data_IF_159946523291
#
_entry.id   IF_159946523291
#
_cell.length_a   1.000
_cell.length_b   1.000
_cell.length_c   1.000
_cell.angle_alpha   90.00
_cell.angle_beta   90.00
_cell.angle_gamma   90.00
#
_symmetry.space_group_name_H-M   'P 1'
#
loop_
_entity.id
_entity.type
_entity.pdbx_description
1 polymer ?
#
# COMPACT_ATOMS: atom_id res chain seq x y z
N UNK A 1 4.39 18.52 -2.53
CA UNK A 1 5.07 17.05 -2.63
C UNK A 1 6.84 17.39 -2.28
N UNK A 2 7.67 18.42 -2.72
CA UNK A 2 8.76 18.10 -2.39
C UNK A 2 9.43 18.62 -1.29
N UNK A 3 8.69 19.24 -0.36
CA UNK A 3 8.30 19.29 1.21
C UNK A 3 8.58 18.68 1.87
N UNK A 4 7.35 17.32 1.23
CA UNK A 4 6.99 16.03 2.20
C UNK A 4 8.46 15.34 2.11
N UNK A 5 8.86 15.39 1.05
CA UNK A 5 9.89 14.26 0.41
C UNK A 5 10.88 14.23 1.74
N UNK A 6 11.23 15.93 1.55
CA UNK A 6 12.50 16.55 2.37
C UNK A 6 12.09 16.31 3.92
N UNK A 7 11.07 16.33 4.27
CA UNK A 7 10.42 15.42 5.43
C UNK A 7 10.32 14.00 5.87
N UNK A 8 10.18 13.61 4.90
CA UNK A 8 10.41 12.18 4.85
C UNK A 8 12.22 11.82 5.40
N UNK A 9 12.84 12.43 4.00
CA UNK A 9 14.33 11.85 4.42
C UNK A 9 15.09 12.25 5.61
N UNK A 10 14.58 13.09 6.16
CA UNK A 10 14.91 13.45 7.54
C UNK A 10 14.57 12.67 8.77
N UNK A 11 13.01 12.45 8.87
CA UNK A 11 12.32 11.72 9.77
C UNK A 11 12.54 10.73 9.62
N UNK A 12 12.65 9.49 8.57
CA UNK A 12 13.08 8.37 8.39
C UNK A 12 14.37 8.01 8.20
N UNK A 13 14.80 6.59 9.06
CA UNK A 13 16.07 6.25 9.05
C UNK A 13 15.96 4.93 7.23
N UNK A 14 16.89 5.56 7.01
CA UNK A 14 17.28 4.84 5.18
C UNK A 14 17.15 3.29 5.17
N UNK A 15 17.91 2.64 6.31
CA UNK A 15 17.96 1.52 6.48
C UNK A 15 16.70 0.36 7.10
N UNK A 16 16.05 1.10 7.61
CA UNK A 16 14.80 0.39 8.55
C UNK A 16 13.49 1.26 8.12
N UNK A 17 13.72 2.02 7.58
CA UNK A 17 11.68 2.92 7.06
C UNK A 17 12.12 2.69 5.93
N UNK A 18 11.38 1.56 5.31
CA UNK A 18 11.33 0.95 4.14
C UNK A 18 10.22 0.29 3.75
N UNK A 19 9.19 1.14 2.84
CA UNK A 19 7.80 0.61 2.46
C UNK A 19 8.17 -0.99 1.52
N UNK A 20 7.35 -1.72 1.95
CA UNK A 20 7.28 -3.48 1.56
C UNK A 20 6.28 -3.27 0.74
N UNK A 21 6.65 -3.58 -0.48
CA UNK A 21 5.64 -3.93 -1.66
C UNK A 21 5.52 -5.27 -2.57
N UNK A 22 5.07 -5.93 -1.86
CA UNK A 22 5.69 -7.30 -2.36
C UNK A 22 6.72 -8.09 -2.69
N UNK A 23 7.28 -8.15 -1.65
CA UNK A 23 8.59 -8.91 -1.16
C UNK A 23 9.92 -7.75 -2.10
N UNK A 24 9.58 -6.31 -2.46
CA UNK A 24 10.29 -5.47 -2.64
C UNK A 24 10.57 -4.09 -2.17
N UNK A 25 11.80 -3.89 -1.05
CA UNK A 25 11.52 -2.95 -0.26
C UNK A 25 12.39 -1.81 -1.18
N UNK A 26 11.16 -0.46 -0.59
CA UNK A 26 11.81 0.66 -1.15
C UNK A 26 12.06 1.94 -0.01
N UNK A 27 12.47 2.78 -0.36
CA UNK A 27 12.69 3.86 0.50
C UNK A 27 12.27 4.28 1.05
N UNK A 28 11.43 4.96 2.18
CA UNK A 28 9.84 5.40 2.52
C UNK A 28 9.71 6.55 1.69
N UNK A 29 10.39 7.37 0.96
CA UNK A 29 9.98 8.67 0.31
C UNK A 29 9.48 7.74 -1.35
N UNK A 30 9.16 6.58 -1.51
CA UNK A 30 8.60 5.97 -2.86
C UNK A 30 7.76 6.83 -3.58
N UNK A 31 6.85 6.80 -2.58
CA UNK A 31 5.02 6.92 -2.74
C UNK A 31 5.08 8.23 -2.95
N UNK A 32 6.33 9.16 -2.62
CA UNK A 32 6.00 10.74 -2.95
C UNK A 32 7.02 10.77 -4.42
N UNK A 33 7.83 9.82 -4.40
CA UNK A 33 8.48 9.99 -5.23
C UNK A 33 7.70 9.66 -6.77
N UNK A 34 6.95 8.57 -6.39
CA UNK A 34 6.27 8.53 -7.80
C UNK A 34 5.02 9.27 -7.90
N UNK A 35 4.42 10.46 -6.89
CA UNK A 35 3.74 11.46 -7.00
C UNK A 35 4.65 12.60 -8.21
N UNK A 36 5.79 12.69 -7.87
CA UNK A 36 6.72 13.94 -7.90
C UNK A 36 7.16 13.46 -9.77
N UNK A 37 7.10 12.16 -9.53
CA UNK A 37 7.82 11.35 -11.08
C UNK A 37 7.02 11.80 -11.81
N UNK A 38 5.21 11.82 -11.76
CA UNK A 38 4.12 11.48 -12.55
C UNK A 38 3.95 13.37 -12.51
N UNK A 39 4.07 13.75 -11.86
CA UNK A 39 4.01 15.50 -11.85
C UNK A 39 5.14 16.05 -12.50
N UNK A 40 6.45 15.79 -12.79
CA UNK A 40 7.27 16.26 -13.74
C UNK A 40 7.21 15.63 -14.73
N UNK A 41 6.84 14.82 -15.56
CA UNK A 41 6.47 14.25 -16.35
C UNK A 41 4.87 15.21 -17.28
N UNK A 42 3.83 14.82 -16.35
CA UNK A 42 2.73 15.49 -16.88
C UNK A 42 3.10 17.01 -17.27
N UNK A 43 3.20 17.67 -15.50
CA UNK A 43 3.41 19.43 -16.09
C UNK A 43 4.98 19.50 -16.62
N UNK A 44 5.47 18.70 -17.84
CA UNK A 44 6.87 19.39 -17.82
C UNK A 44 6.24 20.35 -19.31
N UNK A 45 7.26 21.11 -19.19
CA UNK A 45 7.13 22.83 -20.04
C UNK A 45 8.16 22.64 -21.04
N UNK A 46 7.83 22.88 -22.60
CA UNK A 46 8.90 22.87 -23.23
C UNK A 46 9.97 24.21 -22.70
N UNK A 47 11.14 23.96 -23.14
CA UNK A 47 12.43 24.80 -22.63
C UNK A 47 12.20 26.15 -23.20
N UNK A 48 11.72 26.17 -24.57
CA UNK A 48 11.93 26.91 -25.63
C UNK A 48 10.83 27.78 -25.30
N UNK A 49 10.10 27.58 -24.92
CA UNK A 49 8.77 28.51 -25.32
C UNK A 49 8.23 28.42 -23.55
N UNK A 50 7.97 27.92 -22.39
CA UNK A 50 7.49 27.32 -21.71
C UNK A 50 5.90 27.09 -21.47
N UNK A 51 5.76 26.71 -22.62
CA UNK A 51 4.08 26.19 -22.67
C UNK A 51 4.44 24.77 -22.11
N UNK A 52 2.95 24.40 -21.74
CA UNK A 52 3.06 23.06 -21.38
C UNK A 52 3.46 21.64 -22.02
N UNK A 53 3.89 20.83 -22.40
CA UNK A 53 3.95 19.61 -23.05
C UNK A 53 2.72 18.78 -23.66
N UNK A 54 1.79 18.87 -22.32
CA UNK A 54 0.52 18.32 -23.01
C UNK A 54 -0.31 18.95 -23.43
N UNK A 55 -0.31 20.52 -23.66
CA UNK A 55 -1.06 21.05 -24.36
C UNK A 55 -0.79 20.72 -25.61
N UNK A 56 0.63 20.77 -26.23
CA UNK A 56 1.07 20.96 -27.65
C UNK A 56 1.28 19.51 -27.96
N UNK A 57 1.12 18.40 -27.71
CA UNK A 57 1.14 16.96 -27.81
C UNK A 57 -0.53 16.90 -28.20
N UNK A 58 -1.49 17.83 -27.43
CA UNK A 58 -2.75 17.90 -27.67
C UNK A 58 -3.15 18.14 -28.95
N UNK A 59 -2.12 19.27 -29.50
CA UNK A 59 -2.27 20.26 -30.77
C UNK A 59 -2.07 19.16 -32.15
N UNK A 60 -1.02 18.66 -31.61
CA UNK A 60 -0.57 17.50 -32.77
C UNK A 60 -1.13 16.53 -33.11
N UNK A 61 -1.79 15.85 -31.85
CA UNK A 61 -2.86 15.25 -32.63
C UNK A 61 -4.01 15.53 -33.89
N UNK A 62 -4.19 16.56 -33.71
CA UNK A 62 -4.95 17.28 -34.32
C UNK A 62 -4.76 18.10 -35.48
N UNK A 63 -3.18 17.66 -36.14
CA UNK A 63 -2.72 17.71 -37.34
C UNK A 63 -2.87 16.76 -38.46
N UNK A 64 -3.06 17.08 -39.32
CA UNK A 64 -3.50 16.09 -40.76
C UNK A 64 -1.89 16.22 -41.33
N UNK A 65 -1.18 16.85 -41.08
CA UNK A 65 0.29 16.54 -41.78
C UNK A 65 1.34 15.83 -41.23
N UNK A 66 2.51 14.65 -41.75
CA UNK A 66 2.91 13.97 -41.46
C UNK A 66 4.37 14.61 -40.70
N UNK A 67 4.07 15.88 -40.22
CA UNK A 67 5.38 16.63 -39.62
C UNK A 67 6.09 15.67 -38.48
N UNK A 68 7.51 15.14 -38.79
CA UNK A 68 7.87 14.30 -37.57
C UNK A 68 8.25 15.29 -36.88
N UNK A 69 7.48 15.01 -35.04
CA UNK A 69 8.11 15.84 -33.58
C UNK A 69 8.90 14.99 -32.82
N UNK A 70 9.11 13.85 -33.13
CA UNK A 70 10.08 12.91 -32.45
C UNK A 70 11.50 14.10 -31.78
N UNK A 71 11.99 14.42 -32.61
CA UNK A 71 13.00 15.51 -31.90
C UNK A 71 12.72 16.89 -31.15
N UNK A 72 11.28 17.29 -30.72
CA UNK A 72 11.15 18.09 -29.83
C UNK A 72 10.99 18.31 -28.50
N UNK A 73 11.12 19.12 -27.62
CA UNK A 73 11.33 19.18 -26.33
C UNK A 73 10.72 18.44 -25.83
N UNK A 74 9.19 18.63 -26.18
CA UNK A 74 7.70 17.96 -25.52
C UNK A 74 7.93 15.78 -25.68
N UNK A 75 8.86 15.59 -26.37
CA UNK A 75 9.24 14.54 -27.07
C UNK A 75 10.44 14.22 -25.91
N UNK A 76 11.59 14.42 -26.24
CA UNK A 76 12.39 14.32 -25.41
C UNK A 76 12.75 14.51 -23.83
N UNK A 77 12.19 15.92 -23.63
CA UNK A 77 12.34 16.25 -21.80
C UNK A 77 11.51 15.35 -21.23
N UNK A 78 10.51 14.90 -21.31
CA UNK A 78 9.69 13.38 -20.83
C UNK A 78 10.66 12.37 -20.74
N UNK A 79 11.20 12.23 -21.80
CA UNK A 79 12.03 10.96 -21.58
C UNK A 79 12.81 10.82 -21.31
N UNK A 80 14.15 12.46 -21.11
CA UNK A 80 15.10 12.35 -20.10
C UNK A 80 14.54 12.35 -18.82
N UNK A 81 13.74 12.96 -18.30
CA UNK A 81 13.22 12.79 -16.70
C UNK A 81 12.86 11.02 -16.60
N UNK A 82 12.26 10.00 -17.33
CA UNK A 82 11.69 9.09 -17.21
C UNK A 82 12.89 7.76 -16.97
N UNK A 83 13.82 8.61 -18.29
CA UNK A 83 15.65 7.49 -17.78
C UNK A 83 15.90 7.77 -17.09
N UNK A 84 16.38 8.90 -16.26
CA UNK A 84 16.95 9.91 -14.73
C UNK A 84 16.27 8.81 -13.70
N UNK A 85 14.81 9.00 -13.88
CA UNK A 85 14.13 8.39 -12.73
C UNK A 85 13.95 6.81 -12.40
N UNK A 86 14.20 6.54 -10.85
CA UNK A 86 14.46 5.11 -10.84
C UNK A 86 13.24 4.16 -10.83
N UNK A 87 12.16 4.88 -11.20
CA UNK A 87 10.89 4.66 -11.59
C UNK A 87 10.24 4.45 -12.76
N UNK A 88 10.77 5.52 -13.53
CA UNK A 88 10.57 5.33 -15.04
C UNK A 88 11.36 4.56 -15.67
N UNK A 89 12.69 4.55 -15.50
CA UNK A 89 14.04 3.93 -15.93
C UNK A 89 14.06 2.52 -16.62
N UNK A 90 13.99 2.22 -18.16
CA UNK A 90 14.43 0.44 -18.35
C UNK A 90 15.19 0.77 -19.17
N UNK A 91 15.96 -0.39 -19.38
CA UNK A 91 17.24 -0.57 -20.14
C UNK A 91 17.15 -0.04 -21.63
N UNK A 92 15.62 -0.47 -22.06
CA UNK A 92 15.47 -0.05 -23.58
C UNK A 92 14.87 1.25 -23.65
N UNK A 93 14.27 2.04 -22.43
CA UNK A 93 13.63 3.44 -22.83
C UNK A 93 15.10 4.80 -22.96
N UNK A 94 16.25 3.83 -22.07
CA UNK A 94 17.32 4.49 -21.75
C UNK A 94 18.30 4.62 -23.32
N UNK A 95 18.23 3.12 -24.02
CA UNK A 95 18.90 3.24 -25.72
C UNK A 95 17.78 3.79 -26.38
N UNK A 96 16.84 4.13 -26.18
CA UNK A 96 15.81 4.68 -27.14
C UNK A 96 15.95 6.36 -26.65
N UNK A 97 16.31 7.02 -25.81
CA UNK A 97 16.72 7.80 -25.41
C UNK A 97 17.70 8.65 -26.16
N UNK A 98 18.72 7.95 -25.66
CA UNK A 98 20.16 7.77 -26.15
C UNK A 98 20.43 7.83 -27.64
N UNK A 99 19.72 7.37 -28.10
CA UNK A 99 19.59 7.02 -29.99
C UNK A 99 18.53 8.40 -30.17
N UNK A 100 17.87 8.91 -29.82
CA UNK A 100 16.66 9.65 -29.70
C UNK A 100 17.59 11.25 -29.94
N UNK A 101 18.31 11.53 -28.93
CA UNK A 101 19.46 12.71 -28.99
C UNK A 101 20.19 12.51 -29.58
N UNK A 102 20.83 11.55 -30.20
CA UNK A 102 22.18 11.56 -30.86
C UNK A 102 21.43 11.65 -32.35
N UNK A 103 20.44 11.13 -33.01
CA UNK A 103 19.85 11.57 -34.31
C UNK A 103 19.00 12.48 -34.38
N UNK A 104 18.34 13.27 -33.28
CA UNK A 104 18.29 14.88 -33.43
C UNK A 104 19.34 15.53 -33.16
N UNK A 105 20.34 15.19 -32.88
CA UNK A 105 21.28 16.09 -32.90
C UNK A 105 21.10 17.60 -31.99
N UNK A 106 20.52 17.02 -30.62
CA UNK A 106 19.87 18.26 -29.98
C UNK A 106 21.41 18.02 -28.68
N UNK A 107 21.50 19.01 -28.40
CA UNK A 107 22.51 19.10 -27.15
C UNK A 107 21.55 19.77 -25.44
N UNK A 108 21.95 19.39 -24.53
CA UNK A 108 21.22 19.84 -22.92
C UNK A 108 20.34 18.82 -22.40
N UNK A 109 20.26 17.52 -23.09
CA UNK A 109 19.79 16.54 -22.40
C UNK A 109 20.44 15.78 -21.45
N UNK A 110 20.88 15.19 -20.56
CA UNK A 110 21.75 14.25 -19.45
C UNK A 110 21.15 13.06 -19.52
N UNK A 111 22.07 12.16 -19.49
CA UNK A 111 21.56 11.07 -18.86
C UNK A 111 22.28 10.26 -17.81
N UNK A 112 21.76 10.01 -16.62
CA UNK A 112 22.27 9.88 -15.76
C UNK A 112 21.50 8.17 -14.93
N UNK A 113 22.64 6.96 -15.25
CA UNK A 113 22.07 5.85 -14.76
C UNK A 113 21.86 5.82 -13.36
N UNK A 114 20.63 5.58 -13.19
CA UNK A 114 20.00 5.61 -12.17
C UNK A 114 20.55 4.51 -11.23
N UNK A 115 20.92 4.50 -10.10
CA UNK A 115 21.45 3.30 -8.98
C UNK A 115 20.15 2.54 -8.65
N UNK A 116 19.73 1.78 -9.15
CA UNK A 116 18.86 1.01 -8.56
C UNK A 116 18.59 0.39 -7.60
N UNK A 117 17.99 0.92 -6.46
CA UNK A 117 17.33 0.37 -5.05
C UNK A 117 16.76 -0.60 -4.92
N UNK A 118 16.81 -1.64 -5.82
CA UNK A 118 16.38 -2.80 -5.72
C UNK A 118 17.15 -3.91 -5.02
N UNK A 119 17.43 -3.96 -3.92
CA UNK A 119 17.98 -5.07 -2.93
C UNK A 119 16.99 -6.26 -3.46
N UNK A 120 17.42 -7.07 -4.69
CA UNK A 120 17.34 -8.35 -5.02
C UNK A 120 17.34 -8.81 -3.81
N UNK A 121 16.24 -9.18 -2.96
CA UNK A 121 17.00 -10.31 -1.24
C UNK A 121 17.58 -11.28 -2.48
N UNK A 122 19.02 -11.83 -2.69
CA UNK A 122 19.69 -12.63 -2.70
C UNK A 122 19.48 -13.88 -1.80
N UNK A 123 19.19 -15.17 -2.63
CA UNK A 123 18.71 -16.36 -1.89
C UNK A 123 20.17 -16.99 -0.98
N UNK A 124 19.81 -16.86 0.65
CA UNK A 124 20.45 -17.88 1.19
C UNK A 124 21.84 -17.07 2.18
N UNK A 125 21.83 -16.61 2.61
CA UNK A 125 22.59 -17.35 4.17
C UNK A 125 21.50 -16.68 5.50
N UNK A 126 21.04 -17.70 6.16
CA UNK A 126 20.61 -16.94 7.97
C UNK A 126 21.98 -15.77 8.58
N UNK A 127 20.83 -14.72 8.89
CA UNK A 127 22.00 -13.83 9.96
C UNK A 127 21.74 -14.18 11.05
N UNK A 128 22.35 -15.09 11.91
CA UNK A 128 21.94 -14.88 13.57
C UNK A 128 22.49 -13.44 13.92
N UNK A 129 21.49 -12.51 14.27
CA UNK A 129 21.88 -11.31 14.60
C UNK A 129 20.04 -10.40 14.95
N UNK A 130 19.84 -10.24 16.08
CA UNK A 130 18.44 -10.08 16.59
C UNK A 130 18.19 -8.94 15.93
N UNK A 131 17.21 -8.57 14.08
CA UNK A 131 16.71 -7.57 14.34
C UNK A 131 15.71 -7.01 15.37
N UNK A 132 15.64 -5.82 15.20
CA UNK A 132 14.94 -5.01 16.42
C UNK A 132 13.28 -4.66 15.73
N UNK A 133 12.44 -5.32 15.73
CA UNK A 133 11.03 -5.35 16.05
C UNK A 133 10.25 -4.10 15.53
N UNK A 134 10.76 -3.83 14.15
CA UNK A 134 9.52 -2.81 13.79
C UNK A 134 9.38 -3.40 12.16
N UNK A 135 10.54 -4.28 11.50
CA UNK A 135 10.81 -4.92 9.74
C UNK A 135 9.98 -6.26 9.57
N UNK A 136 9.23 -6.77 10.95
CA UNK A 136 8.65 -8.05 10.95
C UNK A 136 6.72 -7.84 10.63
N UNK A 137 6.66 -6.44 10.14
CA UNK A 137 5.48 -7.00 10.25
C UNK A 137 4.92 -7.27 8.28
N UNK A 138 5.86 -7.38 7.51
CA UNK A 138 5.23 -9.08 7.26
C UNK A 138 5.27 -9.47 8.29
N UNK A 139 3.65 -9.97 8.60
CA UNK A 139 3.24 -11.02 9.58
C UNK A 139 2.85 -11.49 8.07
N UNK A 140 3.45 -13.15 7.66
CA UNK A 140 3.06 -14.08 8.14
C UNK A 140 2.08 -13.51 9.82
N UNK A 141 1.29 -14.28 8.54
CA UNK A 141 -0.34 -14.26 9.42
C UNK A 141 0.41 -15.16 10.23
N UNK A 142 0.53 -14.96 11.48
CA UNK A 142 0.89 -15.71 12.65
C UNK A 142 -0.46 -16.63 13.06
N UNK A 143 -1.28 -17.76 12.51
CA UNK A 143 -2.26 -18.26 12.38
C UNK A 143 -2.38 -18.53 14.34
N UNK A 144 -3.20 -17.41 14.67
CA UNK A 144 -2.95 -17.12 16.26
C UNK A 144 -4.30 -18.60 17.08
N UNK A 145 -5.18 -18.45 15.76
CA UNK A 145 -5.88 -20.05 15.92
C UNK A 145 -6.29 -20.40 14.80
N UNK A 146 -7.21 -21.57 14.27
CA UNK A 146 -7.98 -22.14 13.25
C UNK A 146 -9.09 -21.86 13.67
N UNK A 147 -10.34 -21.33 12.49
CA UNK A 147 -11.51 -21.66 12.58
C UNK A 147 -11.88 -22.32 11.43
N UNK A 148 -13.16 -23.18 11.99
CA UNK A 148 -13.85 -24.44 11.11
C UNK A 148 -15.10 -23.38 10.64
N UNK A 149 -15.40 -23.37 9.41
CA UNK A 149 -16.50 -22.47 8.46
C UNK A 149 -17.49 -23.17 9.14
N UNK A 150 -18.47 -22.87 9.39
CA UNK A 150 -19.98 -23.19 9.70
C UNK A 150 -20.73 -22.70 8.67
N UNK A 151 -22.06 -23.37 7.92
CA UNK A 151 -23.39 -23.44 7.27
C UNK A 151 -24.15 -21.63 7.64
N UNK A 152 -23.50 -20.74 6.66
CA UNK A 152 -24.07 -19.89 7.05
C UNK A 152 -23.42 -18.55 7.17
N UNK A 153 -22.10 -18.90 7.80
CA UNK A 153 -20.91 -17.76 7.61
C UNK A 153 -20.80 -16.66 6.87
N UNK A 154 -20.35 -15.95 7.59
CA UNK A 154 -20.36 -14.47 6.65
C UNK A 154 -18.90 -14.45 7.11
N UNK A 155 -17.72 -13.41 6.40
CA UNK A 155 -16.54 -13.00 7.12
C UNK A 155 -16.88 -12.14 8.22
N UNK A 156 -17.88 -11.36 7.65
CA UNK A 156 -18.63 -10.16 9.30
C UNK A 156 -18.97 -11.05 10.54
N UNK A 157 -19.58 -11.87 10.20
CA UNK A 157 -19.98 -12.93 11.76
C UNK A 157 -18.87 -14.15 11.98
N UNK A 158 -18.16 -14.27 11.08
CA UNK A 158 -16.82 -14.71 11.93
C UNK A 158 -15.94 -13.75 12.17
N UNK A 159 -15.57 -12.89 12.13
CA UNK A 159 -14.62 -11.32 12.65
C UNK A 159 -15.32 -11.06 13.52
N UNK A 160 -16.77 -11.22 14.00
CA UNK A 160 -17.81 -10.78 15.37
C UNK A 160 -17.39 -11.47 16.40
N UNK A 161 -17.68 -13.16 16.04
CA UNK A 161 -17.49 -13.84 16.95
C UNK A 161 -15.78 -14.50 17.29
N UNK A 162 -14.98 -14.17 16.54
CA UNK A 162 -13.66 -14.77 16.82
C UNK A 162 -12.93 -13.44 17.13
N UNK A 163 -13.83 -11.93 17.60
CA UNK A 163 -12.84 -11.00 17.95
C UNK A 163 -11.29 -10.95 16.89
N UNK A 164 -11.61 -10.32 15.47
CA UNK A 164 -10.38 -10.02 14.48
C UNK A 164 -11.18 -9.28 13.54
N UNK A 165 -10.54 -8.41 13.18
CA UNK A 165 -10.33 -7.75 12.38
C UNK A 165 -10.85 -8.43 10.66
N UNK A 166 -11.72 -7.93 10.11
CA UNK A 166 -12.48 -8.76 8.36
C UNK A 166 -11.40 -8.70 7.65
N UNK A 167 -10.67 -7.93 7.23
CA UNK A 167 -9.81 -7.17 6.66
C UNK A 167 -8.81 -8.62 7.13
N UNK A 168 -7.80 -8.37 8.24
CA UNK A 168 -7.17 -9.37 8.56
C UNK A 168 -7.56 -11.01 8.77
N UNK A 169 -8.60 -11.38 8.92
CA UNK A 169 -9.33 -12.28 8.42
C UNK A 169 -8.90 -12.57 6.77
N UNK A 170 -9.60 -11.91 6.03
CA UNK A 170 -8.89 -12.13 4.42
C UNK A 170 -8.12 -12.36 4.19
N UNK A 171 -7.14 -11.28 4.19
CA UNK A 171 -5.68 -11.29 3.70
C UNK A 171 -4.99 -12.41 4.60
N UNK A 172 -5.37 -12.97 5.82
CA UNK A 172 -4.82 -14.14 6.48
C UNK A 172 -5.07 -15.11 5.61
N UNK A 173 -5.46 -15.20 4.62
CA UNK A 173 -6.10 -16.78 3.76
C UNK A 173 -6.59 -16.58 2.32
N UNK A 174 -5.75 -16.86 1.95
CA UNK A 174 -5.47 -16.69 0.10
C UNK A 174 -6.95 -17.11 -1.01
N UNK A 175 -7.21 -17.85 0.23
CA UNK A 175 -8.61 -18.73 -0.32
C UNK A 175 -9.74 -17.79 -0.48
N UNK A 176 -9.54 -16.62 0.47
CA UNK A 176 -10.63 -15.81 0.47
C UNK A 176 -10.38 -14.30 -0.44
N UNK A 177 -11.09 -13.69 -1.46
CA UNK A 177 -10.75 -12.67 -2.24
C UNK A 177 -10.87 -11.22 -1.02
N UNK A 178 -11.05 -10.28 -1.44
CA UNK A 178 -11.17 -9.00 -0.88
C UNK A 178 -12.93 -8.33 -0.98
N UNK A 179 -13.44 -9.96 -1.04
CA UNK A 179 -14.97 -9.35 -0.90
C UNK A 179 -15.46 -10.72 -0.33
N UNK A 180 -14.72 -11.35 0.74
CA UNK A 180 -15.33 -12.73 0.96
C UNK A 180 -15.39 -13.76 0.17
N UNK A 181 -15.10 -13.57 -1.17
CA UNK A 181 -15.71 -14.63 -2.12
C UNK A 181 -14.26 -16.01 -1.80
N UNK A 182 -15.50 -17.05 -1.72
CA UNK A 182 -14.46 -18.27 -1.10
C UNK A 182 -14.50 -19.02 0.07
N UNK A 183 -15.40 -18.21 0.89
CA UNK A 183 -15.97 -18.44 1.95
C UNK A 183 -17.04 -19.97 1.74
N UNK A 184 -16.35 -21.28 2.23
CA UNK A 184 -17.02 -22.37 1.81
C UNK A 184 -17.56 -23.06 3.09
N UNK A 185 -18.43 -23.88 3.91
CA UNK A 185 -18.55 -24.41 4.99
C UNK A 185 -18.03 -25.70 5.04
N UNK A 186 -17.23 -25.96 5.90
CA UNK A 186 -16.08 -27.07 6.46
C UNK A 186 -14.89 -27.02 5.99
N UNK A 187 -14.47 -25.99 5.18
CA UNK A 187 -13.06 -25.30 5.51
C UNK A 187 -12.61 -24.21 6.80
N UNK A 188 -11.13 -25.15 6.99
CA UNK A 188 -10.59 -24.15 7.88
C UNK A 188 -9.79 -22.86 7.47
N UNK A 189 -10.48 -22.25 8.35
CA UNK A 189 -9.07 -20.59 8.10
C UNK A 189 -8.28 -20.38 9.52
N UNK A 190 -7.61 -19.95 8.85
CA UNK A 190 -6.52 -18.87 9.30
C UNK A 190 -6.53 -17.57 10.29
N UNK A 191 -7.00 -17.44 11.82
CA UNK A 191 -7.68 -16.50 12.57
C UNK A 191 -6.48 -15.18 12.90
N UNK A 192 -6.39 -14.21 12.41
CA UNK A 192 -5.00 -12.90 13.08
C UNK A 192 -5.41 -13.41 14.76
N UNK A 193 -4.57 -12.56 15.13
CA UNK A 193 -4.68 -11.87 16.97
C UNK A 193 -5.30 -11.22 17.20
N UNK A 194 -6.68 -11.85 18.17
CA UNK A 194 -7.80 -11.48 18.21
C UNK A 194 -7.72 -9.95 19.09
N UNK A 195 -8.47 -8.74 18.96
CA UNK A 195 -8.89 -7.82 19.53
C UNK A 195 -9.86 -7.01 19.39
N UNK A 196 -10.10 -6.45 20.51
CA UNK A 196 -11.48 -5.18 20.83
C UNK A 196 -11.99 -5.54 19.02
N UNK A 197 -13.37 -5.51 18.62
CA UNK A 197 -13.61 -5.36 17.23
C UNK A 197 -14.34 -4.14 17.32
N UNK A 198 -14.96 -3.36 16.55
CA UNK A 198 -15.84 -2.25 16.08
C UNK A 198 -16.64 -2.79 15.10
N UNK A 199 -17.65 -2.63 14.61
CA UNK A 199 -18.40 -2.80 13.35
C UNK A 199 -18.50 -1.35 12.90
N UNK A 200 -17.76 -1.13 11.72
CA UNK A 200 -17.74 0.62 10.96
C UNK A 200 -19.15 0.89 10.75
N UNK A 201 -19.39 1.83 11.14
CA UNK A 201 -21.00 2.79 10.83
C UNK A 201 -21.08 3.81 10.20
N UNK A 202 -21.64 4.39 9.24
CA UNK A 202 -21.44 5.18 7.87
C UNK A 202 -20.95 6.50 8.54
N UNK A 203 -21.33 6.81 10.16
CA UNK A 203 -20.82 8.19 10.30
C UNK A 203 -19.39 7.92 11.71
N UNK A 204 -19.48 6.79 11.60
CA UNK A 204 -17.45 6.94 12.08
C UNK A 204 -16.86 7.52 11.22
N UNK A 205 -15.58 8.36 12.08
CA UNK A 205 -14.27 8.63 11.51
C UNK A 205 -12.98 7.98 12.45
N UNK A 206 -11.84 7.99 11.94
CA UNK A 206 -10.84 7.69 12.96
C UNK A 206 -11.12 8.76 14.25
N UNK A 207 -11.24 9.92 14.24
CA UNK A 207 -11.19 10.80 15.39
C UNK A 207 -12.56 10.21 16.01
N UNK A 208 -13.46 10.20 15.91
CA UNK A 208 -14.47 9.17 16.89
C UNK A 208 -14.52 8.10 17.55
N UNK A 209 -13.79 7.63 16.37
CA UNK A 209 -13.25 6.30 17.01
C UNK A 209 -12.35 6.01 17.77
N UNK A 210 -11.69 6.89 17.94
CA UNK A 210 -9.94 7.29 18.78
C UNK A 210 -10.86 7.71 20.15
N UNK A 211 -11.40 8.51 19.97
CA UNK A 211 -11.78 9.33 21.24
C UNK A 211 -12.95 8.16 22.03
N UNK A 212 -13.79 7.15 21.59
CA UNK A 212 -14.82 6.47 22.03
C UNK A 212 -13.76 5.52 22.18
N UNK A 213 -12.37 4.61 22.25
CA UNK A 213 -12.21 3.95 22.50
C UNK A 213 -10.65 4.25 22.79
N UNK A 214 -10.12 5.27 23.19
CA UNK A 214 -9.73 6.07 24.28
C UNK A 214 -7.94 5.43 23.28
N UNK A 215 -7.77 5.59 22.30
CA UNK A 215 -6.84 5.41 21.29
C UNK A 215 -6.30 6.44 20.87
N UNK A 216 -5.65 6.68 19.72
CA UNK A 216 -5.14 7.74 18.74
C UNK A 216 -5.36 6.91 17.15
N UNK A 217 -5.73 8.06 16.38
CA UNK A 217 -5.69 7.63 14.97
C UNK A 217 -4.17 6.71 14.47
N UNK A 218 -3.01 7.25 15.16
CA UNK A 218 -1.80 6.21 14.76
C UNK A 218 -2.26 5.16 15.51
N UNK A 219 -2.75 4.68 16.75
CA UNK A 219 -3.10 3.19 17.14
C UNK A 219 -4.14 2.55 16.82
N UNK A 220 -5.31 3.05 15.92
CA UNK A 220 -6.24 2.75 14.86
C UNK A 220 -5.25 2.11 13.62
N UNK A 221 -4.35 2.66 12.86
CA UNK A 221 -3.25 2.44 11.92
C UNK A 221 -2.77 1.17 12.52
N UNK A 222 -2.03 1.32 13.41
CA UNK A 222 -0.86 -0.01 13.52
C UNK A 222 -1.82 -0.94 14.15
N UNK A 223 -2.89 -0.72 14.70
CA UNK A 223 -3.90 -1.99 14.97
C UNK A 223 -4.33 -2.67 13.55
N UNK A 224 -4.39 -2.00 12.51
CA UNK A 224 -5.15 -2.18 11.20
C UNK A 224 -4.35 -2.01 10.07
N UNK A 225 -3.28 -2.37 10.19
CA UNK A 225 -1.93 -2.50 9.15
C UNK A 225 -2.41 -2.82 7.54
N UNK A 226 -3.20 -3.51 7.27
CA UNK A 226 -4.20 -3.83 6.09
C UNK A 226 -5.21 -3.25 5.72
N UNK A 227 -5.14 -2.08 6.13
CA UNK A 227 -6.47 -1.18 6.28
C UNK A 227 -5.92 -0.38 5.62
N UNK A 228 -5.95 0.25 4.86
CA UNK A 228 -5.19 1.67 4.06
C UNK A 228 -6.58 2.65 4.84
N UNK A 229 -6.47 3.13 6.23
CA UNK A 229 -6.76 3.84 6.75
C UNK A 229 -5.97 4.96 6.37
N UNK A 230 -6.65 5.88 5.60
CA UNK A 230 -6.29 7.14 5.20
C UNK A 230 -7.22 8.08 6.66
N UNK A 231 -7.11 7.95 7.16
CA UNK A 231 -8.15 9.12 8.28
C UNK A 231 -8.28 9.94 7.75
N UNK A 232 -7.77 10.62 6.34
CA UNK A 232 -8.55 12.13 5.53
C UNK A 232 -9.36 11.68 5.27
N UNK A 233 -9.97 10.26 4.62
CA UNK A 233 -11.07 10.02 3.89
C UNK A 233 -11.70 8.56 4.48
N UNK A 234 -12.42 8.42 5.84
CA UNK A 234 -13.15 7.25 6.32
C UNK A 234 -14.34 6.55 5.33
N UNK A 235 -13.99 6.29 4.40
CA UNK A 235 -14.84 5.46 4.04
C UNK A 235 -15.21 4.46 3.33
N UNK A 236 -15.92 3.19 4.26
CA UNK A 236 -15.82 2.24 3.81
C UNK A 236 -17.14 1.83 2.90
N UNK A 237 -17.08 1.29 1.67
CA UNK A 237 -18.03 0.83 0.51
C UNK A 237 -18.76 -0.37 1.10
N UNK A 238 -18.57 -1.02 2.56
CA UNK A 238 -19.02 -2.06 2.74
C UNK A 238 -18.90 -2.38 4.53
N UNK A 239 -19.97 -2.82 4.93
CA UNK A 239 -19.38 -3.60 6.59
C UNK A 239 -18.69 -4.25 6.93
N UNK A 240 -17.86 -3.86 7.83
CA UNK A 240 -16.75 -4.18 8.23
C UNK A 240 -16.54 -4.21 9.52
N UNK A 241 -15.53 -5.27 10.05
CA UNK A 241 -15.13 -4.94 11.73
C UNK A 241 -13.58 -4.69 11.38
N UNK A 242 -13.07 -3.73 12.40
CA UNK A 242 -12.23 -3.67 12.58
C UNK A 242 -11.63 -3.52 13.97
N UNK A 243 -10.33 -3.32 14.21
CA UNK A 243 -9.46 -3.60 15.84
C UNK A 243 -9.40 -1.99 16.11
N UNK A 244 -10.26 -2.07 17.23
CA UNK A 244 -10.31 -0.72 18.11
C UNK A 244 -9.38 -1.14 19.42
N UNK A 245 -8.85 -2.19 19.56
CA UNK A 245 -7.80 -2.33 20.62
C UNK A 245 -6.46 -3.01 20.24
N UNK A 246 -5.33 -2.81 20.82
CA UNK A 246 -4.56 -3.50 20.93
C UNK A 246 -4.78 -5.39 20.33
N UNK A 247 -4.08 -5.89 19.06
CA UNK A 247 -4.09 -7.18 18.73
C UNK A 247 -3.43 -7.98 20.03
N UNK A 248 -3.77 -8.72 20.59
CA UNK A 248 -3.44 -10.15 21.80
C UNK A 248 -3.62 -11.41 21.13
N UNK A 249 -2.55 -11.88 21.13
CA UNK A 249 -2.08 -13.94 21.60
C UNK A 249 -3.33 -14.15 22.47
N UNK A 250 -4.63 -14.73 21.52
CA UNK A 250 -5.51 -15.34 22.63
C UNK A 250 -4.85 -16.03 23.92
N UNK A 251 -4.84 -16.19 24.83
CA UNK A 251 -4.95 -16.89 25.88
C UNK A 251 -5.68 -17.98 25.44
N UNK A 252 -4.78 -19.54 24.95
CA UNK A 252 -6.05 -20.13 24.65
C UNK A 252 -7.25 -20.33 25.92
N UNK A 253 -8.27 -20.30 26.06
CA UNK A 253 -9.49 -20.50 27.04
C UNK A 253 -9.91 -21.93 26.56
N UNK A 254 -9.63 -23.02 27.61
CA UNK A 254 -9.53 -24.36 27.00
C UNK A 254 -11.08 -24.46 26.79
N UNK A 255 -11.79 -25.03 25.59
CA UNK A 255 -13.33 -25.11 25.88
C UNK A 255 -14.18 -25.90 26.96
N UNK A 256 -13.67 -25.48 27.72
CA UNK A 256 -14.71 -26.36 29.15
C UNK A 256 -15.80 -25.28 30.12
N UNK A 257 -15.44 -23.88 29.47
CA UNK A 257 -16.42 -22.93 30.56
C UNK A 257 -17.10 -21.76 29.47
N UNK A 258 -17.87 -22.18 28.57
CA UNK A 258 -18.88 -21.63 28.21
C UNK A 258 -20.52 -22.68 29.03
N UNK A 259 -20.49 -22.28 29.88
CA UNK A 259 -21.85 -22.64 30.90
C UNK A 259 -22.67 -21.29 30.35
N UNK A 260 -23.36 -21.71 29.31
CA UNK A 260 -25.39 -21.34 29.40
C UNK A 260 -25.78 -20.53 30.64
N UNK A 261 -25.30 -19.07 30.12
CA UNK A 261 -26.50 -18.01 31.21
C UNK A 261 -27.33 -17.66 30.50
N UNK A 262 -28.63 -18.77 30.36
CA UNK A 262 -29.92 -18.15 30.15
C UNK A 262 -30.24 -17.28 31.08
N UNK A 263 -30.84 -16.36 30.57
CA UNK A 263 -31.37 -15.06 31.43
C UNK A 263 -32.91 -15.86 31.16
N UNK A 264 -33.25 -15.69 33.34
CA UNK A 264 -34.29 -16.41 33.82
C UNK A 264 -35.48 -15.10 33.27
N UNK A 265 -36.67 -15.12 32.33
CA UNK A 265 -37.77 -14.68 32.67
C UNK A 265 -38.39 -14.98 34.03
N UNK A 266 -38.28 -13.77 35.04
CA UNK A 266 -39.61 -13.88 36.00
C UNK A 266 -40.96 -13.13 35.42
N UNK A 267 -42.20 -13.54 36.17
CA UNK A 267 -43.04 -13.12 35.46
C UNK A 267 -43.65 -12.14 36.19
#
# INVERSE_FOLDING_TARGET
MQSLRYKIENDCDPTSDLLDHGLNMFPATHIVDRYLYAYEVSCYKNRDTGDFCDYILGQWRNQTDDAPHDCDDCVLGPMEIEVNSEIGHTEDRSAEFQSAISSCGKTGYTYIEPSIHSSTSAASAEPTIAAAHWSAHRMSSNCASTYHVQEGDTCESISADQNVSTKGLIEGNDVLNGWCSGLVAGQDLCMPEQCKVHFVEPDDSCESLADKYGATPKDLAEWNPLMYIQCDDFVYSKPTYICVGKPEKSAQVPWSQKQLHIPRFDD
#
